data_IF_877579022595
#
_entry.id   IF_877579022595
#
_cell.length_a   1.000
_cell.length_b   1.000
_cell.length_c   1.000
_cell.angle_alpha   90.00
_cell.angle_beta   90.00
_cell.angle_gamma   90.00
#
_symmetry.space_group_name_H-M   'P 1'
#
loop_
_entity.id
_entity.type
_entity.pdbx_description
1 polymer ?
#
# COMPACT_ATOMS: atom_id res chain seq x y z
N UNK A 1 14.71 66.24 -50.36
CA UNK A 1 16.40 66.29 -50.94
C UNK A 1 15.80 65.17 -52.52
N UNK A 2 15.83 65.88 -53.32
CA UNK A 2 15.20 65.10 -54.84
C UNK A 2 15.55 63.71 -55.10
N UNK A 3 14.45 63.22 -55.83
CA UNK A 3 14.59 61.61 -56.30
C UNK A 3 15.25 61.41 -57.51
N UNK A 4 15.61 63.08 -58.12
CA UNK A 4 16.79 62.78 -59.04
C UNK A 4 18.17 62.37 -58.81
N UNK A 5 18.67 62.47 -57.55
CA UNK A 5 19.73 62.39 -57.01
C UNK A 5 20.05 60.71 -56.89
N UNK A 6 19.37 59.77 -56.54
CA UNK A 6 19.61 58.38 -56.43
C UNK A 6 19.55 57.75 -57.95
N UNK A 7 18.49 58.21 -59.26
CA UNK A 7 18.40 57.65 -60.10
C UNK A 7 19.51 58.15 -61.01
N UNK A 8 20.29 59.52 -61.04
CA UNK A 8 21.27 59.31 -61.76
C UNK A 8 22.66 58.76 -61.14
N UNK A 9 22.32 58.52 -60.14
CA UNK A 9 23.65 57.71 -59.11
C UNK A 9 23.81 55.96 -59.88
N UNK A 10 22.34 55.79 -60.00
CA UNK A 10 22.47 53.99 -60.17
C UNK A 10 22.84 54.35 -61.89
N UNK A 11 22.53 55.26 -62.76
CA UNK A 11 23.34 55.38 -64.17
C UNK A 11 24.70 55.80 -64.11
N UNK A 12 25.29 56.72 -63.45
CA UNK A 12 26.53 56.46 -63.75
C UNK A 12 27.22 55.57 -62.84
N UNK A 13 26.72 54.39 -62.38
CA UNK A 13 27.64 52.97 -61.50
C UNK A 13 26.90 51.56 -62.37
N UNK A 14 25.98 52.04 -63.30
CA UNK A 14 25.33 51.33 -63.65
C UNK A 14 26.55 49.92 -64.44
N UNK A 15 27.60 50.20 -65.16
CA UNK A 15 28.28 50.05 -65.68
C UNK A 15 29.63 49.05 -64.45
N UNK A 16 28.94 49.68 -63.53
CA UNK A 16 30.72 49.95 -62.53
C UNK A 16 30.77 48.17 -61.82
N UNK A 17 29.63 48.00 -61.60
CA UNK A 17 29.10 46.90 -61.04
C UNK A 17 29.44 45.31 -61.62
N UNK A 18 29.46 45.41 -62.63
CA UNK A 18 29.29 44.02 -63.36
C UNK A 18 31.42 44.09 -63.62
N UNK A 19 32.68 44.37 -62.92
CA UNK A 19 33.58 44.45 -63.44
C UNK A 19 34.34 43.10 -63.02
N UNK A 20 34.22 42.22 -62.07
CA UNK A 20 34.12 41.10 -62.02
C UNK A 20 33.13 39.36 -61.55
N UNK A 21 33.64 38.74 -62.30
CA UNK A 21 32.90 37.72 -62.12
C UNK A 21 33.64 36.65 -60.93
N UNK A 22 32.22 36.52 -60.11
CA UNK A 22 32.94 35.09 -59.38
C UNK A 22 34.15 34.12 -59.39
N UNK A 23 34.83 33.35 -58.73
CA UNK A 23 36.18 32.72 -59.06
C UNK A 23 35.09 31.29 -59.19
N UNK A 24 35.83 30.83 -60.73
CA UNK A 24 35.61 29.37 -60.92
C UNK A 24 34.94 28.51 -59.45
N UNK A 25 34.18 27.52 -59.95
CA UNK A 25 33.51 26.72 -58.70
C UNK A 25 32.62 27.51 -57.66
N UNK A 26 31.82 29.12 -57.63
CA UNK A 26 31.47 29.56 -56.94
C UNK A 26 30.30 29.00 -56.67
N UNK A 27 29.38 28.30 -57.67
CA UNK A 27 28.09 28.04 -57.39
C UNK A 27 27.94 26.67 -56.94
N UNK A 28 29.18 25.94 -56.67
CA UNK A 28 29.14 24.69 -56.22
C UNK A 28 29.57 24.79 -54.51
N UNK A 29 30.31 26.02 -54.11
CA UNK A 29 30.71 26.80 -52.97
C UNK A 29 29.61 26.85 -52.44
N UNK A 30 28.40 27.47 -52.90
CA UNK A 30 27.32 27.78 -52.78
C UNK A 30 26.21 27.12 -52.42
N UNK A 31 25.64 26.30 -53.29
CA UNK A 31 25.21 24.96 -52.76
C UNK A 31 25.95 24.47 -52.18
N UNK A 32 26.89 23.81 -51.89
CA UNK A 32 27.65 22.86 -50.90
C UNK A 32 26.94 23.87 -49.49
N UNK A 33 27.34 25.11 -49.04
CA UNK A 33 26.84 25.72 -47.81
C UNK A 33 25.78 25.99 -48.39
N UNK A 34 24.72 26.12 -48.58
CA UNK A 34 22.84 25.83 -48.57
C UNK A 34 22.37 24.55 -48.16
N UNK A 35 22.88 23.62 -48.74
CA UNK A 35 23.10 22.22 -48.53
C UNK A 35 23.33 21.85 -46.87
N UNK A 36 24.53 22.35 -46.56
CA UNK A 36 24.95 22.53 -45.26
C UNK A 36 24.43 23.14 -43.92
N UNK A 37 23.27 23.99 -44.54
CA UNK A 37 22.23 24.73 -43.82
C UNK A 37 21.54 24.29 -42.93
N UNK A 38 21.14 22.86 -44.17
CA UNK A 38 20.22 22.09 -43.30
C UNK A 38 20.22 20.86 -42.62
N UNK A 39 21.62 20.98 -42.43
CA UNK A 39 22.42 19.97 -41.56
C UNK A 39 22.11 20.64 -39.81
N UNK A 40 21.23 21.62 -39.78
CA UNK A 40 21.23 21.40 -38.05
C UNK A 40 21.86 20.48 -37.43
N UNK A 41 23.38 20.97 -36.86
CA UNK A 41 24.31 19.48 -35.91
C UNK A 41 23.11 19.35 -35.33
N UNK A 42 22.57 17.88 -35.59
CA UNK A 42 22.28 17.12 -34.20
C UNK A 42 23.64 16.65 -33.98
N UNK A 43 23.80 17.46 -33.14
CA UNK A 43 24.67 16.88 -31.42
C UNK A 43 23.76 15.82 -31.02
N UNK A 44 23.97 14.95 -31.35
CA UNK A 44 23.98 13.89 -30.28
C UNK A 44 24.17 13.79 -29.01
N UNK A 45 23.45 14.72 -28.36
CA UNK A 45 23.50 14.79 -26.73
C UNK A 45 23.05 13.92 -26.57
N UNK A 46 23.34 12.46 -25.27
CA UNK A 46 22.42 11.71 -25.44
C UNK A 46 21.11 12.13 -24.56
N UNK A 47 20.29 11.81 -24.98
CA UNK A 47 18.89 12.65 -23.86
C UNK A 47 18.97 11.69 -22.75
N UNK A 48 19.76 12.12 -21.72
CA UNK A 48 19.45 11.71 -20.40
C UNK A 48 18.48 11.97 -19.92
N UNK A 49 18.14 10.56 -19.82
CA UNK A 49 16.45 10.37 -19.59
C UNK A 49 16.30 10.75 -18.03
N UNK A 50 15.66 11.84 -18.25
CA UNK A 50 15.24 12.46 -16.95
C UNK A 50 14.34 11.78 -15.82
N UNK A 51 13.87 10.72 -16.22
CA UNK A 51 13.28 9.11 -15.46
C UNK A 51 14.07 8.98 -14.02
N UNK A 52 15.44 8.94 -14.52
CA UNK A 52 15.78 8.81 -12.95
C UNK A 52 15.61 9.15 -11.18
N UNK A 53 14.65 10.23 -11.10
CA UNK A 53 14.59 10.85 -10.16
C UNK A 53 13.23 10.29 -9.41
N UNK A 54 12.36 10.02 -10.30
CA UNK A 54 10.93 9.33 -10.14
C UNK A 54 11.09 7.53 -10.14
N UNK A 55 12.18 6.75 -10.30
CA UNK A 55 12.49 5.60 -10.30
C UNK A 55 13.13 5.43 -8.87
N UNK A 56 14.10 6.19 -8.74
CA UNK A 56 14.62 6.72 -7.09
C UNK A 56 13.43 6.73 -6.28
N UNK A 57 12.46 7.71 -6.29
CA UNK A 57 11.46 7.45 -5.62
C UNK A 57 10.59 6.71 -5.38
N UNK A 58 10.02 5.73 -6.46
CA UNK A 58 9.36 4.85 -6.50
C UNK A 58 10.05 3.39 -6.04
N UNK A 59 11.61 3.17 -6.15
CA UNK A 59 12.08 2.41 -5.26
C UNK A 59 12.26 2.79 -3.56
N UNK A 60 12.66 3.95 -2.97
CA UNK A 60 12.25 4.02 -1.92
C UNK A 60 10.72 3.75 -1.43
N UNK A 61 9.98 4.34 -2.05
CA UNK A 61 8.58 3.56 -1.33
C UNK A 61 8.11 1.98 -1.70
N UNK A 62 8.74 1.76 -2.76
CA UNK A 62 8.58 -0.01 -2.77
C UNK A 62 9.73 -0.39 -1.65
N UNK A 63 10.53 -0.46 -1.46
CA UNK A 63 11.50 -0.55 -0.55
C UNK A 63 10.73 -0.26 1.29
N UNK A 64 10.63 0.91 1.56
CA UNK A 64 9.75 1.27 2.77
C UNK A 64 8.37 -0.06 2.76
N UNK A 65 7.90 0.27 1.91
CA UNK A 65 6.31 -1.24 1.96
C UNK A 65 7.35 -2.52 1.77
N UNK A 66 8.08 -2.82 1.58
CA UNK A 66 8.52 -3.80 1.23
C UNK A 66 9.34 -4.42 2.30
N UNK A 67 9.69 -3.27 3.30
CA UNK A 67 10.56 -3.47 4.37
C UNK A 67 8.99 -3.86 5.37
N UNK A 68 8.19 -2.78 5.52
CA UNK A 68 7.04 -2.89 6.23
C UNK A 68 6.59 -3.91 6.26
N UNK A 69 5.79 -4.69 4.88
CA UNK A 69 5.36 -5.82 4.81
C UNK A 69 6.52 -6.69 5.07
N UNK A 70 7.71 -6.79 4.94
CA UNK A 70 8.67 -8.04 4.62
C UNK A 70 9.04 -7.93 6.11
N UNK A 71 8.98 -7.14 7.50
CA UNK A 71 9.12 -7.48 8.76
C UNK A 71 8.21 -8.16 9.69
N UNK A 72 6.53 -7.81 8.63
CA UNK A 72 5.40 -9.03 8.94
C UNK A 72 6.05 -10.30 9.04
N UNK A 73 6.96 -10.54 9.63
CA UNK A 73 7.06 -12.23 10.03
C UNK A 73 5.72 -12.78 10.30
N UNK A 74 4.85 -13.24 9.55
CA UNK A 74 3.48 -13.89 10.32
C UNK A 74 4.54 -14.82 10.63
N UNK A 75 4.66 -14.29 11.88
CA UNK A 75 4.77 -15.47 12.99
C UNK A 75 3.96 -16.66 13.09
N UNK A 76 4.19 -17.89 12.53
CA UNK A 76 2.66 -18.79 12.89
C UNK A 76 2.57 -18.65 14.06
N UNK A 77 1.45 -18.45 14.33
CA UNK A 77 0.85 -17.82 15.40
C UNK A 77 0.52 -19.30 16.27
N UNK A 78 1.37 -19.69 16.98
CA UNK A 78 1.31 -20.63 18.00
C UNK A 78 0.30 -21.08 18.43
N UNK A 79 -0.29 -21.74 18.56
CA UNK A 79 -1.62 -21.91 18.83
C UNK A 79 -1.82 -23.42 19.96
N UNK A 80 -3.28 -23.04 20.83
CA UNK A 80 -2.71 -24.23 21.77
C UNK A 80 -2.68 -25.64 21.14
N UNK A 81 -3.51 -25.30 20.01
CA UNK A 81 -3.49 -26.81 19.34
C UNK A 81 -2.16 -27.66 18.65
N UNK A 82 -1.35 -26.53 18.13
CA UNK A 82 0.28 -26.74 18.01
C UNK A 82 0.90 -27.39 18.91
N UNK A 83 0.22 -27.26 20.38
CA UNK A 83 1.22 -27.71 21.59
C UNK A 83 1.16 -30.08 21.55
N UNK A 84 0.08 -30.10 21.24
CA UNK A 84 -0.10 -31.71 21.04
C UNK A 84 -1.56 -32.00 20.57
N UNK A 85 -1.14 -33.36 20.01
CA UNK A 85 -2.93 -33.71 19.48
C UNK A 85 -3.87 -33.46 20.53
N UNK A 86 -3.90 -34.04 21.85
CA UNK A 86 -4.77 -33.36 22.69
C UNK A 86 -5.13 -32.02 23.05
N UNK A 87 -4.01 -31.46 23.03
CA UNK A 87 -4.84 -29.48 22.59
C UNK A 87 -5.06 -29.30 21.63
N UNK A 88 -4.82 -29.74 20.44
CA UNK A 88 -5.68 -29.50 19.46
C UNK A 88 -6.98 -30.00 19.33
N UNK A 89 -7.16 -31.13 19.80
CA UNK A 89 -8.75 -31.45 20.49
C UNK A 89 -9.51 -30.55 21.35
N UNK A 90 -8.75 -29.98 22.54
CA UNK A 90 -9.22 -29.42 23.35
C UNK A 90 -9.58 -27.59 22.58
N UNK A 91 -8.78 -26.82 22.02
CA UNK A 91 -8.71 -25.78 21.53
C UNK A 91 -10.36 -26.41 20.07
N UNK A 92 -10.35 -27.54 19.86
CA UNK A 92 -11.51 -27.53 19.04
C UNK A 92 -12.28 -27.81 19.76
N UNK A 93 -12.53 -28.26 20.44
CA UNK A 93 -14.05 -28.32 21.62
C UNK A 93 -13.99 -26.79 22.27
N UNK A 94 -13.41 -26.25 22.67
CA UNK A 94 -13.74 -25.25 22.99
C UNK A 94 -13.72 -24.03 22.16
N UNK A 95 -13.14 -23.60 21.22
CA UNK A 95 -13.53 -22.91 19.61
C UNK A 95 -15.07 -23.17 19.28
N UNK A 96 -15.71 -24.40 19.12
CA UNK A 96 -16.71 -25.18 18.70
C UNK A 96 -17.60 -24.49 19.89
N UNK A 97 -17.70 -24.61 20.78
CA UNK A 97 -18.32 -24.13 22.48
C UNK A 97 -18.65 -22.85 22.27
N UNK A 98 -17.62 -22.04 21.87
CA UNK A 98 -17.62 -20.22 21.79
C UNK A 98 -18.63 -20.17 20.42
N UNK A 99 -18.46 -20.68 19.57
CA UNK A 99 -19.51 -20.49 18.51
C UNK A 99 -20.51 -20.57 18.16
N UNK A 100 -21.09 -21.75 18.68
CA UNK A 100 -22.49 -22.58 19.55
C UNK A 100 -22.88 -21.61 20.79
N UNK A 101 -22.41 -20.90 21.38
CA UNK A 101 -23.13 -19.71 22.25
C UNK A 101 -22.98 -18.57 21.87
N UNK A 102 -22.24 -17.71 21.01
CA UNK A 102 -22.28 -16.93 20.47
C UNK A 102 -23.27 -16.57 19.59
N UNK A 103 -23.78 -18.02 18.30
CA UNK A 103 -24.50 -18.06 18.11
C UNK A 103 -25.96 -18.10 18.38
N UNK A 104 -26.39 -18.95 19.72
CA UNK A 104 -27.50 -18.47 20.72
C UNK A 104 -27.72 -16.80 21.44
N UNK A 105 -26.74 -16.44 21.74
CA UNK A 105 -26.39 -15.13 21.73
C UNK A 105 -27.04 -13.99 20.97
N UNK A 106 -26.57 -14.20 19.75
CA UNK A 106 -27.21 -13.17 18.28
C UNK A 106 -28.50 -13.13 18.24
N UNK A 107 -28.92 -14.66 18.59
CA UNK A 107 -30.48 -15.16 17.94
C UNK A 107 -31.02 -14.46 19.63
N UNK A 108 -30.71 -13.52 20.26
CA UNK A 108 -31.62 -13.18 21.64
C UNK A 108 -31.44 -11.53 21.46
N UNK A 109 -31.55 -11.17 20.61
CA UNK A 109 -31.31 -9.37 20.20
C UNK A 109 -32.99 -9.31 20.51
N UNK A 110 -32.62 -8.26 21.25
CA UNK A 110 -34.10 -7.11 21.25
C UNK A 110 -33.62 -6.25 22.30
N UNK A 111 -34.70 -4.70 22.08
CA UNK A 111 -34.48 -3.41 22.44
C UNK A 111 -33.81 -3.56 23.94
N UNK A 112 -34.57 -4.41 24.73
CA UNK A 112 -33.88 -4.78 26.10
C UNK A 112 -32.66 -5.35 26.46
N UNK A 113 -32.04 -6.09 25.30
CA UNK A 113 -30.92 -7.11 25.65
C UNK A 113 -29.93 -6.49 24.86
N UNK A 114 -29.99 -5.61 24.15
CA UNK A 114 -28.92 -5.00 23.31
C UNK A 114 -28.24 -4.70 23.82
N UNK A 115 -28.18 -3.84 25.03
CA UNK A 115 -27.15 -3.31 25.41
C UNK A 115 -26.05 -4.11 25.99
N UNK A 116 -27.16 -5.35 27.15
CA UNK A 116 -26.14 -6.29 27.66
C UNK A 116 -25.13 -7.38 26.86
N UNK A 117 -26.18 -7.27 25.70
CA UNK A 117 -25.26 -8.28 24.28
C UNK A 117 -24.20 -7.03 23.87
N UNK A 118 -24.35 -6.22 23.62
CA UNK A 118 -22.80 -5.51 22.92
C UNK A 118 -21.25 -4.95 24.04
N UNK A 119 -22.21 -5.16 25.67
CA UNK A 119 -21.36 -5.04 26.80
C UNK A 119 -20.51 -6.11 26.90
N UNK A 120 -21.05 -7.26 26.51
CA UNK A 120 -20.71 -9.05 26.19
C UNK A 120 -19.68 -8.78 25.37
N UNK A 121 -20.03 -8.46 23.52
CA UNK A 121 -19.28 -8.90 22.51
C UNK A 121 -18.13 -7.91 22.81
N UNK A 122 -18.18 -6.68 23.83
CA UNK A 122 -17.08 -5.82 24.07
C UNK A 122 -16.17 -6.67 24.85
N UNK A 123 -16.53 -7.45 26.12
CA UNK A 123 -15.61 -8.16 26.81
C UNK A 123 -14.60 -9.12 26.15
N UNK A 124 -15.86 -9.81 25.21
CA UNK A 124 -15.61 -11.12 24.63
C UNK A 124 -14.46 -10.80 23.59
N UNK A 125 -14.54 -9.73 22.82
CA UNK A 125 -13.00 -8.98 22.25
C UNK A 125 -12.31 -8.98 23.23
N UNK A 126 -12.11 -8.22 24.52
CA UNK A 126 -10.68 -8.14 25.15
C UNK A 126 -10.12 -9.72 25.58
N UNK A 127 -10.86 -10.53 25.95
CA UNK A 127 -10.43 -11.92 26.12
C UNK A 127 -9.59 -12.27 24.66
N UNK A 128 -10.26 -12.27 23.18
CA UNK A 128 -9.86 -12.29 22.54
C UNK A 128 -8.31 -12.38 21.92
N UNK A 129 -8.58 -10.60 22.63
CA UNK A 129 -6.96 -9.69 22.38
C UNK A 129 -5.82 -10.61 22.79
N UNK A 130 -6.29 -10.59 24.39
CA UNK A 130 -5.66 -11.43 25.71
C UNK A 130 -5.42 -12.80 24.92
N UNK A 131 -5.72 -13.65 24.03
CA UNK A 131 -5.80 -15.24 23.62
C UNK A 131 -4.51 -14.49 22.98
N UNK A 132 -4.72 -13.63 21.68
CA UNK A 132 -3.35 -13.20 20.55
C UNK A 132 -2.08 -13.00 21.40
N UNK A 133 -2.36 -12.11 22.50
CA UNK A 133 -0.73 -12.45 23.24
C UNK A 133 -0.43 -13.22 23.76
N UNK A 134 -1.37 -14.56 24.15
CA UNK A 134 -1.02 -15.48 24.77
C UNK A 134 -0.10 -16.72 23.96
N UNK A 135 -0.76 -16.34 22.54
CA UNK A 135 -0.06 -17.36 21.75
C UNK A 135 1.37 -16.91 20.88
N UNK A 136 1.50 -15.39 21.30
CA UNK A 136 2.75 -15.16 21.51
C UNK A 136 4.15 -15.90 22.48
N UNK A 137 3.27 -15.25 23.74
CA UNK A 137 3.95 -15.77 24.90
C UNK A 137 4.04 -16.99 24.85
N UNK A 138 3.64 -17.97 24.12
CA UNK A 138 3.84 -19.79 24.03
C UNK A 138 4.62 -20.10 23.03
N UNK A 139 4.85 -19.25 22.24
CA UNK A 139 5.57 -19.36 20.88
C UNK A 139 7.22 -18.92 21.64
N UNK A 140 7.07 -17.74 22.28
CA UNK A 140 8.51 -17.71 23.01
C UNK A 140 8.84 -18.16 24.52
N UNK A 141 7.87 -18.83 25.29
CA UNK A 141 8.27 -19.36 25.98
C UNK A 141 8.90 -20.79 25.59
N UNK A 142 8.61 -21.47 24.46
CA UNK A 142 8.58 -22.33 24.18
C UNK A 142 7.80 -23.64 25.18
N UNK A 143 6.58 -23.61 25.26
CA UNK A 143 5.58 -24.22 25.07
C UNK A 143 5.44 -24.35 27.18
N UNK A 144 5.74 -23.26 27.26
CA UNK A 144 5.31 -22.81 28.75
C UNK A 144 3.82 -23.20 29.63
N UNK A 145 3.34 -24.41 30.72
CA UNK A 145 2.81 -24.58 30.78
C UNK A 145 1.95 -23.79 31.42
N UNK A 146 2.50 -22.56 31.91
CA UNK A 146 1.41 -21.86 32.35
C UNK A 146 0.88 -21.22 32.02
N UNK A 147 1.65 -20.69 30.45
CA UNK A 147 1.10 -20.01 29.10
C UNK A 147 -0.17 -20.86 28.78
N UNK A 148 0.06 -22.49 28.46
CA UNK A 148 -1.12 -23.19 28.24
C UNK A 148 -2.35 -23.18 29.44
N UNK A 149 -1.92 -23.69 30.23
CA UNK A 149 -2.80 -22.88 31.79
C UNK A 149 -3.92 -21.63 31.39
N UNK A 150 -3.00 -20.26 31.28
CA UNK A 150 -3.72 -19.31 30.89
C UNK A 150 -4.53 -19.10 29.36
N UNK A 151 -3.96 -19.78 28.58
CA UNK A 151 -4.76 -19.91 27.03
C UNK A 151 -5.93 -20.92 27.60
N UNK A 152 -6.24 -21.73 27.87
CA UNK A 152 -7.37 -22.52 28.68
C UNK A 152 -8.46 -21.91 29.21
N UNK A 153 -7.47 -20.78 30.35
CA UNK A 153 -8.75 -19.94 31.39
C UNK A 153 -9.11 -19.33 30.29
N UNK A 154 -8.53 -18.31 29.32
CA UNK A 154 -9.21 -17.73 28.34
C UNK A 154 -10.46 -17.93 27.36
N UNK A 155 -10.42 -19.39 27.39
CA UNK A 155 -11.12 -20.08 26.68
C UNK A 155 -12.36 -20.32 27.41
N UNK A 156 -12.29 -20.67 28.54
CA UNK A 156 -13.51 -21.14 30.12
C UNK A 156 -14.00 -19.77 30.34
N UNK A 157 -13.14 -18.23 30.28
CA UNK A 157 -13.70 -17.48 30.88
C UNK A 157 -14.61 -16.51 29.29
N UNK A 158 -14.30 -17.33 28.10
CA UNK A 158 -15.09 -16.72 26.90
C UNK A 158 -16.63 -17.47 27.20
N UNK A 159 -16.57 -18.55 27.95
CA UNK A 159 -17.78 -19.65 27.80
C UNK A 159 -18.73 -19.18 28.87
N UNK A 160 -17.97 -18.25 30.04
CA UNK A 160 -18.51 -18.68 30.78
C UNK A 160 -19.14 -16.74 31.29
N UNK A 161 -18.22 -15.85 30.13
CA UNK A 161 -18.76 -14.57 29.74
C UNK A 161 -20.24 -14.63 28.88
N UNK A 162 -20.27 -15.67 28.05
CA UNK A 162 -21.64 -15.61 27.34
C UNK A 162 -22.49 -16.54 27.93
N UNK A 163 -22.42 -17.71 28.26
CA UNK A 163 -23.46 -18.53 29.32
C UNK A 163 -24.03 -17.40 30.54
N UNK A 164 -23.16 -16.59 31.05
CA UNK A 164 -23.83 -15.59 31.93
C UNK A 164 -24.75 -14.71 31.55
N UNK A 165 -24.38 -14.25 30.12
CA UNK A 165 -25.23 -13.50 29.63
C UNK A 165 -26.23 -13.87 29.09
N UNK A 166 -26.48 -15.21 28.44
CA UNK A 166 -27.27 -15.70 28.22
C UNK A 166 -28.43 -16.07 28.97
N UNK A 167 -28.31 -16.62 30.27
CA UNK A 167 -28.83 -16.94 31.31
C UNK A 167 -29.77 -15.03 31.88
N UNK A 168 -28.92 -14.46 32.04
CA UNK A 168 -29.69 -13.02 32.45
C UNK A 168 -30.22 -12.69 31.24
N UNK A 169 -30.53 -12.92 30.17
CA UNK A 169 -31.53 -12.59 28.71
C UNK A 169 -32.77 -13.18 29.43
N UNK A 170 -32.96 -14.63 29.26
CA UNK A 170 -33.51 -15.70 29.85
C UNK A 170 -34.20 -14.83 31.29
N UNK A 171 -33.40 -14.88 31.92
CA UNK A 171 -33.91 -13.93 33.50
C UNK A 171 -35.20 -12.70 32.91
N UNK A 172 -34.81 -11.61 32.27
CA UNK A 172 -35.21 -10.66 31.51
C UNK A 172 -36.57 -11.20 31.04
N UNK A 173 -36.65 -11.76 30.10
CA UNK A 173 -37.81 -12.55 29.72
C UNK A 173 -38.55 -12.74 30.33
N UNK A 174 -38.42 -13.75 31.17
CA UNK A 174 -39.49 -14.25 32.38
C UNK A 174 -39.46 -13.53 33.12
N UNK A 175 -39.19 -11.97 33.15
CA UNK A 175 -40.20 -11.48 34.57
C UNK A 175 -40.39 -10.56 33.26
N UNK A 176 -41.23 -10.62 32.14
CA UNK A 176 -42.11 -10.05 30.90
C UNK A 176 -43.25 -10.42 30.55
N UNK A 177 -43.39 -12.43 31.13
CA UNK A 177 -44.21 -12.77 31.01
C UNK A 177 -45.39 -12.49 32.11
#
# INVERSE_FOLDING_TARGET
MNKDNLNTLFEDLENEFDIEAPNIGHQQRFLNKLNNQNKIATTDVPKRIFWKPLISIAASIVLLVALFFGTQQEVMAKDLGSVSPEMAETENFFTSTISSELAKLNGETSPETVSLIQDALKQLETLEIEYAFLKQDLAESGDDQRVIFAMISNFQNRIELLQNVLQKIEEIKQLKQ
#
